data_IF_016469392415
#
_entry.id   IF_016469392415
#
_cell.length_a   1.000
_cell.length_b   1.000
_cell.length_c   1.000
_cell.angle_alpha   90.00
_cell.angle_beta   90.00
_cell.angle_gamma   90.00
#
_symmetry.space_group_name_H-M   'P 1'
#
loop_
_entity.id
_entity.type
_entity.pdbx_description
1 polymer ?
#
# COMPACT_ATOMS: atom_id res chain seq x y z
N UNK A 1 4.46 19.37 5.92
CA UNK A 1 5.29 18.02 5.23
C UNK A 1 4.56 16.89 5.09
N UNK A 2 3.47 16.43 5.74
CA UNK A 2 2.64 15.47 5.97
C UNK A 2 2.47 14.99 4.35
N UNK A 3 2.23 15.98 3.59
CA UNK A 3 1.74 16.06 2.23
C UNK A 3 2.50 15.55 1.40
N UNK A 4 3.52 16.01 1.57
CA UNK A 4 4.32 15.35 0.23
C UNK A 4 4.79 13.89 0.50
N UNK A 5 5.10 14.05 2.11
CA UNK A 5 5.58 12.27 2.32
C UNK A 5 3.77 11.29 2.10
N UNK A 6 2.99 11.96 1.91
CA UNK A 6 1.79 11.04 1.28
C UNK A 6 1.93 10.92 -0.33
N UNK A 7 2.05 12.20 -0.98
CA UNK A 7 2.36 11.60 -2.80
C UNK A 7 3.66 10.77 -2.74
N UNK A 8 4.71 10.83 -2.19
CA UNK A 8 5.58 10.39 -2.30
C UNK A 8 5.06 8.71 -2.16
N UNK A 9 4.75 8.32 -1.19
CA UNK A 9 4.03 6.81 -0.75
C UNK A 9 3.44 6.68 -1.88
N UNK A 10 2.05 7.43 -2.38
CA UNK A 10 1.60 7.24 -3.61
C UNK A 10 2.55 6.97 -4.58
N UNK A 11 3.27 7.61 -5.06
CA UNK A 11 4.54 7.51 -6.41
C UNK A 11 4.92 5.62 -5.91
N UNK A 12 5.31 5.51 -4.78
CA UNK A 12 5.50 4.52 -4.42
C UNK A 12 5.27 2.97 -4.89
N UNK A 13 4.26 3.49 -4.37
CA UNK A 13 2.89 2.53 -4.47
C UNK A 13 2.88 2.05 -5.60
N UNK A 14 3.02 3.43 -6.52
CA UNK A 14 2.37 2.55 -7.76
C UNK A 14 3.03 2.46 -8.51
N UNK A 15 4.69 2.74 -8.61
CA UNK A 15 6.02 2.34 -9.12
C UNK A 15 6.00 0.61 -8.35
N UNK A 16 5.59 0.38 -7.16
CA UNK A 16 5.95 -1.23 -6.59
C UNK A 16 4.85 -1.84 -6.98
N UNK A 17 3.34 -1.97 -7.61
CA UNK A 17 2.38 -2.37 -8.49
C UNK A 17 2.99 -2.55 -9.47
N UNK A 18 3.42 -1.82 -10.33
CA UNK A 18 3.66 -1.57 -11.69
C UNK A 18 4.84 -3.01 -11.77
N UNK A 19 5.88 -3.21 -10.96
CA UNK A 19 7.07 -4.19 -10.42
C UNK A 19 6.21 -5.78 -10.15
N UNK A 20 5.42 -5.27 -9.35
CA UNK A 20 4.53 -6.71 -9.06
C UNK A 20 4.00 -7.24 -10.19
N UNK A 21 3.55 -6.26 -11.07
CA UNK A 21 2.46 -6.90 -12.40
C UNK A 21 3.19 -7.76 -13.34
N UNK A 22 4.49 -6.67 -13.36
CA UNK A 22 5.72 -7.05 -14.36
C UNK A 22 6.33 -8.66 -14.07
N UNK A 23 6.32 -8.74 -12.54
CA UNK A 23 7.33 -10.07 -11.92
C UNK A 23 6.01 -11.17 -12.13
N UNK A 24 5.12 -10.86 -11.83
CA UNK A 24 3.60 -11.89 -11.96
C UNK A 24 3.84 -12.25 -13.66
N UNK A 25 3.84 -11.47 -14.35
CA UNK A 25 3.42 -11.76 -15.71
C UNK A 25 5.06 -12.46 -16.18
N UNK A 26 6.01 -12.21 -15.63
CA UNK A 26 7.16 -13.04 -16.19
C UNK A 26 7.22 -14.13 -15.57
N UNK A 27 7.22 -14.66 -14.12
CA UNK A 27 7.32 -16.16 -13.39
C UNK A 27 6.05 -16.27 -12.91
N UNK A 28 5.00 -15.70 -12.81
CA UNK A 28 3.54 -16.53 -12.23
C UNK A 28 3.88 -15.89 -10.90
N UNK A 29 3.25 -17.24 -10.13
CA UNK A 29 3.86 -17.13 -8.54
C UNK A 29 5.14 -17.52 -8.25
N UNK A 30 5.50 -16.76 -7.42
CA UNK A 30 7.25 -17.45 -7.07
C UNK A 30 7.53 -16.36 -5.97
N UNK A 31 8.65 -16.39 -5.61
CA UNK A 31 9.14 -15.74 -4.04
C UNK A 31 9.34 -14.47 -4.39
N UNK A 32 9.85 -14.06 -5.47
CA UNK A 32 9.90 -12.30 -6.26
C UNK A 32 8.63 -12.16 -5.78
N UNK A 33 7.66 -12.34 -6.67
CA UNK A 33 6.15 -11.95 -6.67
C UNK A 33 5.70 -11.39 -4.98
N UNK A 34 5.74 -12.88 -4.30
CA UNK A 34 5.57 -12.33 -2.59
C UNK A 34 6.40 -11.59 -1.94
N UNK A 35 7.56 -11.35 -1.95
CA UNK A 35 8.18 -10.39 -1.36
C UNK A 35 7.93 -8.72 -1.94
N UNK A 36 7.20 -8.51 -3.06
CA UNK A 36 7.58 -7.32 -3.80
C UNK A 36 5.57 -7.09 -3.06
N UNK A 37 5.09 -8.05 -3.36
CA UNK A 37 3.40 -7.77 -2.90
C UNK A 37 3.62 -7.26 -0.89
N UNK A 38 4.33 -8.54 -0.49
CA UNK A 38 4.77 -8.16 1.01
C UNK A 38 5.17 -6.25 1.58
N UNK A 39 5.99 -6.20 0.68
CA UNK A 39 6.69 -4.89 0.25
C UNK A 39 5.32 -3.43 0.25
N UNK A 40 4.82 -3.72 -1.11
CA UNK A 40 3.57 -2.95 -1.52
C UNK A 40 2.86 -2.66 -0.15
N UNK A 41 2.62 -3.62 0.50
CA UNK A 41 1.33 -4.20 1.49
C UNK A 41 1.73 -2.71 2.46
N UNK A 42 3.23 -2.89 3.06
CA UNK A 42 3.43 -2.58 4.35
C UNK A 42 4.06 -0.73 3.58
N UNK A 43 3.94 0.12 2.59
CA UNK A 43 3.88 1.10 1.80
C UNK A 43 2.35 1.74 2.05
N UNK A 44 1.13 0.59 1.65
CA UNK A 44 -0.26 0.91 1.61
C UNK A 44 -0.50 0.98 2.93
N UNK A 45 -0.37 -0.16 4.00
CA UNK A 45 -0.02 0.65 5.79
C UNK A 45 0.17 1.93 5.99
N UNK A 46 1.78 2.12 5.61
CA UNK A 46 1.99 3.37 5.99
C UNK A 46 1.38 4.43 5.38
N UNK A 47 0.70 4.63 3.92
CA UNK A 47 0.04 5.96 3.70
C UNK A 47 -1.32 5.69 4.50
N UNK A 48 -1.96 4.60 4.76
CA UNK A 48 -3.08 4.62 5.40
C UNK A 48 -3.14 5.19 6.61
N UNK A 49 -2.11 5.33 7.29
CA UNK A 49 -1.55 5.76 8.84
C UNK A 49 -1.59 7.01 8.48
N UNK A 50 -0.66 7.43 7.73
CA UNK A 50 -0.56 8.75 7.66
C UNK A 50 -1.60 9.93 6.74
N UNK A 51 -2.63 9.03 6.05
CA UNK A 51 -3.72 9.39 5.69
C UNK A 51 -4.40 10.34 6.96
N UNK A 52 -4.89 11.89 6.80
CA UNK A 52 -5.88 12.12 8.15
C UNK A 52 -7.19 11.55 7.75
N UNK A 53 -7.26 10.87 8.60
CA UNK A 53 -8.55 10.30 8.80
C UNK A 53 -10.07 11.25 8.34
N UNK A 54 -10.73 11.59 7.83
CA UNK A 54 -11.68 12.14 7.60
C UNK A 54 -12.79 10.94 9.07
N UNK A 55 -12.73 11.81 9.97
CA UNK A 55 -13.08 11.03 11.44
C UNK A 55 -14.11 9.89 10.93
N UNK A 56 -13.56 9.17 11.47
CA UNK A 56 -13.89 7.60 12.17
C UNK A 56 -14.99 7.71 12.75
N UNK A 57 -16.14 8.01 12.44
CA UNK A 57 -17.16 7.98 13.73
C UNK A 57 -17.55 6.18 13.73
N UNK A 58 -17.12 5.36 14.78
CA UNK A 58 -17.25 4.60 14.79
C UNK A 58 -18.22 4.17 15.06
N UNK A 59 -18.82 3.26 14.22
CA UNK A 59 -19.98 2.60 14.35
C UNK A 59 -19.80 1.44 16.07
N UNK A 60 -20.32 1.74 16.75
CA UNK A 60 -20.49 1.05 17.94
C UNK A 60 -20.91 0.18 17.82
N UNK A 61 -20.35 -1.06 17.69
CA UNK A 61 -20.96 -2.45 17.71
C UNK A 61 -21.01 -2.40 18.82
N UNK A 62 -22.50 -1.92 19.15
CA UNK A 62 -22.99 -2.58 21.07
C UNK A 62 -23.43 -4.23 20.93
N UNK A 63 -22.37 -4.92 21.52
CA UNK A 63 -22.81 -6.23 22.36
C UNK A 63 -24.04 -5.82 23.24
#
# INVERSE_FOLDING_TARGET
>A
MIVMQLAELRRQINEKKQELYRYYREQGISSNVLKVSMDLDKLINQYIMLTPLPYYKGDTVQK
#
